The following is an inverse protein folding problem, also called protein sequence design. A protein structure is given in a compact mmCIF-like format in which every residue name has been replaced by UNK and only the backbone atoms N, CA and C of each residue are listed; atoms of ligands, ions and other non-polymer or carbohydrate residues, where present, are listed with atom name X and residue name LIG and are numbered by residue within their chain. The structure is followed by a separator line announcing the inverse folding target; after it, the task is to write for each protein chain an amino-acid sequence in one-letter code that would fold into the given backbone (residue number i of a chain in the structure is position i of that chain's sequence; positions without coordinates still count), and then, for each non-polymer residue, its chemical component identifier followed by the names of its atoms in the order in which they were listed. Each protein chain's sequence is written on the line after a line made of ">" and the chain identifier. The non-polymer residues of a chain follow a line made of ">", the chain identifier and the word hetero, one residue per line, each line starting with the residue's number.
data_IF_406167186933
#
_entry.id   IF_406167186933
#
_cell.length_a   1.000
_cell.length_b   1.000
_cell.length_c   1.000
_cell.angle_alpha   90.00
_cell.angle_beta   90.00
_cell.angle_gamma   90.00
#
_symmetry.space_group_name_H-M   'P 1'
#
loop_
_entity.id
_entity.type
_entity.pdbx_description
1 polymer ?
#
# COMPACT_ATOMS: atom_id res chain seq x y z
N UNK A 1 53.23 -1.78 -46.47
CA UNK A 1 52.13 -1.77 -47.44
C UNK A 1 51.10 -2.82 -46.67
N UNK A 2 49.99 -2.21 -46.63
CA UNK A 2 48.73 -3.15 -46.54
C UNK A 2 48.88 -5.04 -46.03
N UNK A 3 47.90 -5.46 -45.52
CA UNK A 3 46.69 -5.18 -45.26
C UNK A 3 45.88 -5.06 -44.02
N UNK A 4 44.88 -4.67 -43.60
CA UNK A 4 43.91 -4.65 -42.44
C UNK A 4 43.23 -5.91 -42.13
N UNK A 5 43.82 -6.66 -41.01
CA UNK A 5 42.77 -8.20 -40.63
C UNK A 5 41.85 -7.50 -39.95
N UNK A 6 40.67 -8.25 -40.49
CA UNK A 6 39.16 -8.02 -40.12
C UNK A 6 39.16 -8.26 -39.00
N UNK A 7 37.97 -6.94 -38.13
CA UNK A 7 36.78 -8.12 -36.93
C UNK A 7 36.27 -7.16 -36.83
N UNK A 8 35.61 -6.35 -37.62
CA UNK A 8 34.37 -5.31 -37.10
C UNK A 8 33.34 -5.93 -37.19
N UNK A 9 32.01 -5.79 -36.66
CA UNK A 9 30.92 -6.50 -36.45
C UNK A 9 30.69 -7.93 -35.98
N UNK A 10 30.47 -7.54 -34.55
CA UNK A 10 29.05 -8.10 -33.83
C UNK A 10 29.55 -8.69 -32.37
N UNK A 11 29.17 -7.34 -31.43
CA UNK A 11 28.33 -7.55 -30.06
C UNK A 11 28.80 -6.22 -29.26
N UNK A 12 27.94 -5.55 -28.94
CA UNK A 12 26.94 -6.21 -28.11
C UNK A 12 24.89 -5.83 -29.00
N UNK A 13 24.64 -6.99 -28.95
CA UNK A 13 23.11 -6.67 -28.51
C UNK A 13 22.49 -6.15 -27.43
N UNK A 14 22.82 -4.50 -27.10
CA UNK A 14 22.08 -3.79 -25.86
C UNK A 14 20.86 -4.27 -25.93
N UNK A 15 20.19 -5.09 -25.79
CA UNK A 15 18.71 -5.38 -25.58
C UNK A 15 18.51 -4.21 -24.99
N UNK A 16 17.99 -3.30 -25.30
CA UNK A 16 17.02 -2.26 -24.97
C UNK A 16 15.91 -2.90 -23.76
N UNK A 17 16.77 -3.56 -23.08
CA UNK A 17 15.60 -3.48 -21.78
C UNK A 17 14.62 -2.43 -21.60
N UNK A 18 13.71 -1.94 -22.23
CA UNK A 18 12.76 -0.72 -21.85
C UNK A 18 12.46 -1.08 -20.61
N UNK A 19 12.86 -0.56 -19.67
CA UNK A 19 12.32 -0.45 -18.27
C UNK A 19 10.94 0.50 -18.95
N UNK A 20 10.19 -0.56 -18.82
CA UNK A 20 8.33 0.10 -18.59
C UNK A 20 8.49 0.04 -16.83
N UNK A 21 8.88 1.48 -16.71
CA UNK A 21 8.40 1.68 -15.16
C UNK A 21 6.91 0.84 -15.21
N UNK A 22 6.91 0.00 -14.68
CA UNK A 22 5.73 -0.45 -13.92
C UNK A 22 4.99 0.30 -13.12
N UNK A 23 4.30 0.91 -13.59
CA UNK A 23 3.03 1.77 -12.83
C UNK A 23 2.05 1.45 -12.26
N UNK A 24 1.85 1.39 -10.99
CA UNK A 24 -0.05 1.68 -10.57
C UNK A 24 -0.24 2.59 -10.15
N UNK A 25 -1.17 2.93 -9.89
CA UNK A 25 -2.44 3.85 -9.74
C UNK A 25 -1.95 4.57 -8.28
N UNK A 26 -2.53 5.90 -8.06
CA UNK A 26 -2.78 6.26 -6.90
C UNK A 26 -3.16 5.73 -5.88
N UNK A 27 -4.48 5.08 -6.16
CA UNK A 27 -5.32 4.31 -5.59
C UNK A 27 -4.70 3.11 -4.53
N UNK A 28 -4.20 2.49 -5.46
CA UNK A 28 -2.63 1.20 -5.23
C UNK A 28 -2.53 1.67 -3.95
N UNK A 29 -1.57 2.50 -4.50
CA UNK A 29 -0.13 3.19 -2.91
C UNK A 29 -1.01 3.73 -2.24
N UNK A 30 -2.62 4.36 -2.11
CA UNK A 30 -3.22 4.49 -1.14
C UNK A 30 -3.51 3.52 -0.12
N UNK A 31 -4.42 2.41 -0.84
CA UNK A 31 -4.68 0.73 -0.67
C UNK A 31 -3.22 0.52 0.47
N UNK A 32 -2.14 0.12 -0.33
CA UNK A 32 -0.69 -0.43 0.26
C UNK A 32 -0.75 0.36 2.07
N UNK A 33 -0.51 2.07 1.92
CA UNK A 33 -0.25 2.82 3.30
C UNK A 33 -1.01 2.97 3.69
N UNK A 34 -2.76 2.84 3.62
CA UNK A 34 -3.95 3.01 4.47
C UNK A 34 -3.49 1.22 5.14
N UNK A 35 -3.34 -0.08 4.65
CA UNK A 35 -3.66 -1.14 5.16
C UNK A 35 -2.43 -1.45 5.95
N UNK A 36 -0.92 -0.57 5.67
CA UNK A 36 -0.19 -0.85 6.53
C UNK A 36 -0.41 -0.14 7.65
N UNK A 37 -0.70 1.15 7.44
CA UNK A 37 -1.15 1.96 9.11
C UNK A 37 -2.12 1.53 9.69
N UNK A 38 -3.26 0.63 9.17
CA UNK A 38 -3.95 0.49 9.92
C UNK A 38 -3.52 -1.16 10.30
N UNK A 39 -2.52 -2.04 10.32
CA UNK A 39 -2.35 -2.90 10.84
C UNK A 39 -0.91 -2.12 11.85
N UNK A 40 -0.66 -1.18 11.62
CA UNK A 40 0.56 -0.78 12.29
C UNK A 40 -0.10 -0.04 14.00
N UNK A 41 -1.20 0.79 13.60
CA UNK A 41 -1.99 1.39 14.45
C UNK A 41 -2.59 0.63 15.76
N UNK A 42 -3.07 -0.49 15.08
CA UNK A 42 -3.97 -1.83 16.24
C UNK A 42 -3.15 -2.91 16.47
N UNK A 43 -2.05 -2.89 15.72
CA UNK A 43 -1.48 -4.60 16.12
C UNK A 43 -0.70 -4.26 17.32
N UNK A 44 -0.58 -3.57 18.01
CA UNK A 44 0.11 -3.01 19.83
C UNK A 44 -0.69 -2.38 20.67
N UNK A 45 -2.08 -3.04 21.19
CA UNK A 45 -2.63 -2.05 21.66
C UNK A 45 -2.42 -2.14 23.55
N UNK A 46 -2.63 -0.66 23.77
CA UNK A 46 -2.11 -0.74 24.93
C UNK A 46 -2.55 -1.72 25.89
N UNK A 47 -2.58 -2.28 27.42
CA UNK A 47 -2.35 -3.32 28.04
C UNK A 47 -4.04 -2.89 28.80
N UNK A 48 -4.48 -1.99 28.46
CA UNK A 48 -5.14 -1.16 29.12
C UNK A 48 -7.09 -1.18 28.75
N UNK A 49 -6.52 -1.79 27.08
CA UNK A 49 -7.95 -2.26 26.65
C UNK A 49 -8.96 -2.72 26.71
N UNK A 50 -9.95 -2.46 26.21
CA UNK A 50 -11.54 -3.62 27.07
C UNK A 50 -11.56 -5.15 25.51
N UNK A 51 -12.05 -5.91 25.78
CA UNK A 51 -11.91 -6.73 24.74
C UNK A 51 -13.12 -6.37 23.67
N UNK A 52 -13.78 -5.64 24.07
CA UNK A 52 -14.99 -4.56 23.06
C UNK A 52 -13.56 -3.91 21.89
N UNK A 53 -12.97 -3.07 22.33
CA UNK A 53 -12.35 -2.45 21.23
C UNK A 53 -11.07 -3.05 21.18
N UNK A 54 -9.87 -4.60 21.33
CA UNK A 54 -9.31 -5.24 21.05
C UNK A 54 -10.34 -5.65 19.81
N UNK A 55 -11.79 -6.18 19.79
CA UNK A 55 -12.67 -6.80 18.91
C UNK A 55 -12.48 -5.66 17.81
N UNK A 56 -12.77 -4.61 17.98
CA UNK A 56 -13.07 -3.47 17.15
C UNK A 56 -11.46 -3.31 16.28
N UNK A 57 -10.42 -3.49 17.12
CA UNK A 57 -9.01 -3.28 16.53
C UNK A 57 -8.53 -4.52 15.43
N UNK A 58 -8.75 -5.30 15.70
CA UNK A 58 -9.18 -6.77 15.27
C UNK A 58 -9.70 -6.44 13.46
N UNK A 59 -11.09 -5.52 13.24
CA UNK A 59 -11.42 -5.50 12.35
C UNK A 59 -10.89 -4.65 11.63
N UNK A 60 -10.15 -3.55 11.78
CA UNK A 60 -9.31 -2.77 11.40
C UNK A 60 -8.07 -3.48 11.25
N UNK A 61 -7.21 -4.24 11.95
CA UNK A 61 -6.47 -5.35 11.42
C UNK A 61 -6.83 -6.31 9.83
N UNK A 62 -7.55 -6.60 10.15
CA UNK A 62 -8.32 -7.75 8.94
C UNK A 62 -8.58 -6.57 8.04
N UNK A 63 -9.24 -5.36 7.83
CA UNK A 63 -9.93 -5.16 6.40
C UNK A 63 -8.08 -4.28 6.36
N UNK A 64 -6.89 -3.65 7.15
CA UNK A 64 -6.21 -3.15 6.65
C UNK A 64 -5.22 -4.63 6.04
N UNK A 65 -5.46 -5.64 6.62
CA UNK A 65 -4.62 -6.72 5.40
C UNK A 65 -5.02 -7.00 4.10
N UNK A 66 -6.59 -7.25 4.14
CA UNK A 66 -7.50 -6.95 2.50
C UNK A 66 -6.54 -6.02 1.67
N UNK A 67 -6.63 -4.82 2.31
CA UNK A 67 -5.88 -3.29 1.52
C UNK A 67 -4.85 -3.87 0.82
N UNK A 68 -3.69 -4.82 1.90
CA UNK A 68 -2.25 -5.02 1.59
C UNK A 68 -1.97 -5.49 0.27
N UNK A 69 -2.96 -6.83 0.93
CA UNK A 69 -3.46 -7.82 -0.26
C UNK A 69 -4.01 -7.61 -1.90
N UNK A 70 -5.09 -6.43 -1.94
CA UNK A 70 -5.64 -5.89 -2.59
C UNK A 70 -4.24 -5.22 -3.43
N UNK A 71 -3.79 -4.45 -2.70
CA UNK A 71 -2.65 -3.45 -3.37
C UNK A 71 -1.48 -4.44 -4.24
N UNK A 72 -1.05 -5.97 -3.13
CA UNK A 72 -0.20 -6.31 -4.03
C UNK A 72 -0.45 -7.30 -5.53
N UNK A 73 -1.48 -8.11 -5.28
CA UNK A 73 -2.02 -8.52 -6.59
C UNK A 73 -2.31 -7.23 -7.50
N UNK A 74 -2.79 -5.97 -7.26
CA UNK A 74 -2.44 -4.93 -8.28
C UNK A 74 -0.97 -5.16 -8.74
N UNK A 75 0.12 -4.98 -7.96
CA UNK A 75 1.46 -4.87 -8.26
C UNK A 75 1.84 -5.84 -9.10
N UNK A 76 1.21 -7.18 -8.94
CA UNK A 76 1.25 -8.52 -9.87
C UNK A 76 0.88 -8.06 -11.27
N UNK A 77 -0.99 -7.20 -11.42
CA UNK A 77 -1.25 -7.54 -12.62
C UNK A 77 -0.41 -6.97 -13.25
N UNK A 78 -0.03 -5.79 -12.56
CA UNK A 78 1.07 -4.72 -13.52
C UNK A 78 2.26 -5.30 -13.95
N UNK A 79 2.26 -6.69 -13.71
CA UNK A 79 3.76 -7.46 -14.41
C UNK A 79 5.03 -7.14 -13.65
N UNK A 80 4.41 -6.70 -12.18
CA UNK A 80 5.77 -6.76 -10.95
C UNK A 80 6.02 -8.13 -10.65
N UNK A 81 7.16 -8.38 -10.16
CA UNK A 81 7.94 -9.89 -9.89
C UNK A 81 7.13 -9.97 -8.31
N UNK A 82 6.82 -10.65 -7.41
CA UNK A 82 6.57 -11.23 -6.42
C UNK A 82 7.87 -10.50 -5.63
N UNK A 83 8.94 -10.71 -5.90
CA UNK A 83 9.77 -10.28 -5.10
C UNK A 83 9.46 -8.73 -4.96
N UNK A 84 9.44 -8.12 -6.31
CA UNK A 84 9.27 -6.91 -6.53
C UNK A 84 7.99 -6.15 -5.68
N UNK A 85 7.15 -6.70 -5.13
CA UNK A 85 5.51 -6.42 -4.72
C UNK A 85 6.05 -6.71 -2.98
N UNK A 86 6.99 -7.74 -2.67
CA UNK A 86 6.93 -7.83 -0.77
C UNK A 86 8.42 -7.03 -0.70
N UNK A 87 9.27 -6.68 -2.09
CA UNK A 87 9.81 -5.67 -1.47
C UNK A 87 9.35 -4.28 -1.20
N UNK A 88 8.49 -4.22 -2.19
CA UNK A 88 7.36 -2.74 -1.74
C UNK A 88 6.94 -2.23 -0.17
N UNK A 89 6.19 -3.96 -0.26
CA UNK A 89 5.86 -4.24 0.87
C UNK A 89 6.66 -4.03 2.49
N UNK A 90 7.70 -4.42 2.27
CA UNK A 90 9.07 -4.08 2.90
C UNK A 90 9.69 -3.06 3.47
N UNK A 91 9.74 -1.96 2.24
CA UNK A 91 10.17 -0.71 2.05
C UNK A 91 9.22 0.56 2.86
N UNK A 92 7.99 0.36 2.84
CA UNK A 92 6.71 0.84 3.01
C UNK A 92 6.56 0.89 4.71
N UNK A 93 6.95 -0.71 5.07
CA UNK A 93 6.35 -0.49 6.66
C UNK A 93 7.02 0.36 7.28
N UNK A 94 8.63 0.49 7.85
CA UNK A 94 9.38 1.34 8.39
C UNK A 94 8.65 2.76 8.07
N UNK A 95 8.33 3.62 6.84
CA UNK A 95 8.07 4.93 6.56
C UNK A 95 6.69 4.76 7.40
N UNK A 96 5.20 3.97 7.15
CA UNK A 96 4.45 4.19 7.71
C UNK A 96 4.45 3.83 9.66
N UNK A 97 5.15 3.07 10.14
CA UNK A 97 5.51 3.49 10.92
C UNK A 97 5.96 4.18 11.92
N UNK A 98 7.10 4.90 11.23
CA UNK A 98 7.13 6.31 11.63
C UNK A 98 6.33 7.02 12.13
N UNK A 99 5.50 7.35 10.99
CA UNK A 99 4.44 8.35 10.61
C UNK A 99 3.21 8.39 11.25
N UNK A 100 2.98 7.01 11.37
CA UNK A 100 1.58 6.57 12.56
C UNK A 100 2.12 6.42 13.91
N UNK A 101 3.46 6.09 14.29
CA UNK A 101 4.05 6.22 16.09
C UNK A 101 4.31 7.79 15.84
N UNK A 102 4.85 8.24 15.37
CA UNK A 102 5.04 9.61 15.41
C UNK A 102 3.95 10.85 15.65
N UNK A 103 2.79 10.06 15.39
CA UNK A 103 1.55 11.01 16.00
C UNK A 103 1.06 11.75 14.79
N UNK A 104 1.26 11.51 13.40
CA UNK A 104 0.73 11.41 12.20
C UNK A 104 1.04 12.90 11.74
N UNK A 105 1.99 13.77 12.09
CA UNK A 105 2.20 14.97 11.66
C UNK A 105 3.12 14.57 9.80
N UNK A 106 3.65 14.02 9.80
CA UNK A 106 4.06 13.52 8.38
C UNK A 106 3.03 12.27 7.62
N UNK A 107 1.77 12.02 7.86
CA UNK A 107 1.60 11.14 7.39
C UNK A 107 1.01 11.06 6.02
N UNK A 108 1.02 10.44 5.28
CA UNK A 108 0.75 10.57 3.87
C UNK A 108 -0.72 10.65 3.31
N UNK A 109 -1.79 9.73 4.36
CA UNK A 109 -2.56 10.15 4.08
C UNK A 109 -3.28 9.65 6.05
N UNK A 110 -4.45 10.51 5.89
CA UNK A 110 -4.80 10.61 7.26
C UNK A 110 -5.84 9.56 7.40
N UNK A 111 -6.40 9.56 8.91
CA UNK A 111 -6.60 8.02 9.30
C UNK A 111 -8.68 8.29 8.25
N UNK A 112 -9.11 9.31 8.39
CA UNK A 112 -10.58 9.60 7.65
C UNK A 112 -10.24 9.34 5.96
N UNK A 113 -9.06 9.59 5.21
CA UNK A 113 -8.90 9.12 3.92
C UNK A 113 -8.68 7.49 3.65
N UNK A 114 -7.52 7.03 4.86
CA UNK A 114 -7.91 5.38 4.88
C UNK A 114 -9.20 4.64 5.51
N UNK A 115 -10.30 4.92 6.50
CA UNK A 115 -11.52 4.35 7.00
C UNK A 115 -12.24 4.85 5.59
N UNK A 116 -12.46 5.72 4.31
CA UNK A 116 -12.74 6.07 3.44
C UNK A 116 -12.91 4.47 2.16
N UNK A 117 -11.80 3.90 2.39
CA UNK A 117 -11.09 2.88 1.31
C UNK A 117 -11.42 1.64 1.82
N UNK A 118 -11.73 1.23 3.36
CA UNK A 118 -11.56 0.09 4.41
C UNK A 118 -12.43 -0.64 3.19
N UNK A 119 -12.66 -2.33 2.90
CA UNK A 119 -13.02 -2.74 2.22
C UNK A 119 -14.38 -3.02 3.31
N UNK A 120 -15.87 -3.03 2.85
CA UNK A 120 -17.23 -2.95 3.35
C UNK A 120 -17.78 -1.88 4.13
N UNK A 121 -16.80 -0.93 3.74
CA UNK A 121 -17.64 0.48 4.04
C UNK A 121 -18.94 1.16 3.46
N UNK A 122 -19.30 0.29 2.84
CA UNK A 122 -20.39 0.75 1.35
C UNK A 122 -21.86 1.13 1.94
N UNK A 123 -21.80 0.73 3.76
CA UNK A 123 -23.25 0.97 3.88
C UNK A 123 -23.64 1.92 5.31
N UNK A 124 -22.64 2.58 5.81
CA UNK A 124 -22.55 3.74 6.67
C UNK A 124 -23.52 5.19 5.87
N UNK A 125 -25.40 4.72 5.71
CA UNK A 125 -25.63 5.63 5.04
C UNK A 125 -25.62 7.13 5.85
N UNK A 126 -24.79 7.93 5.75
CA UNK A 126 -25.19 9.72 6.03
C UNK A 126 -26.44 9.40 7.32
N UNK A 127 -25.65 9.41 8.64
CA UNK A 127 -27.19 9.94 9.51
C UNK A 127 -27.72 11.23 9.20
N UNK A 128 -28.69 11.00 8.19
CA UNK A 128 -29.99 11.98 8.28
C UNK A 128 -30.05 13.09 9.25
N UNK A 129 -29.63 14.32 9.78
CA UNK A 129 -30.39 14.35 10.73
C UNK A 129 -31.72 15.32 10.97
N UNK A 130 -32.10 14.97 10.04
CA UNK A 130 -33.46 15.46 9.74
C UNK A 130 -34.61 14.49 10.13
N UNK A 131 -34.89 14.34 11.54
CA UNK A 131 -35.59 13.31 12.79
C UNK A 131 -36.13 14.10 13.53
N UNK A 132 -35.57 15.00 13.73
CA UNK A 132 -36.09 16.20 15.16
C UNK A 132 -36.83 17.43 14.56
N UNK A 133 -37.80 17.05 14.00
CA UNK A 133 -39.07 17.77 14.20
C UNK A 133 -40.59 17.26 13.70
N UNK A 134 -40.80 16.60 14.04
CA UNK A 134 -42.17 17.18 14.89
C UNK A 134 -42.89 15.69 15.57
#
# INVERSE_FOLDING_TARGET
>A
MKRLIAAAALLPALLATGAFAQTVTDEVTMQLWCGTAMVVAFSNPPPEVTEEQLAQAQEYIDAGTALIETAIQAHLDAGFTQDAADKIKADIVPVVTEQVMGGGENAQFTFEECLAILPGQTDAAPADPSSSAM
#
